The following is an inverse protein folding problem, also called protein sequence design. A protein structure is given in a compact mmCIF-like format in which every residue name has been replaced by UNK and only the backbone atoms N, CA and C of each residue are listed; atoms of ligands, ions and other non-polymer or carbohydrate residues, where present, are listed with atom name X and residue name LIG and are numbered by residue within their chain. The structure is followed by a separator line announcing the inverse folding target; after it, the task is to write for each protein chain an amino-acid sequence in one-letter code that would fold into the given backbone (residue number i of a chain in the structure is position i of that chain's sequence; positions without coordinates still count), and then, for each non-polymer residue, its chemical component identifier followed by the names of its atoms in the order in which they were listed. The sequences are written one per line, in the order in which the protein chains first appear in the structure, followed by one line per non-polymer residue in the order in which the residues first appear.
data_IF_553172878005
#
_entry.id   IF_553172878005
#
_cell.length_a   1.000
_cell.length_b   1.000
_cell.length_c   1.000
_cell.angle_alpha   90.00
_cell.angle_beta   90.00
_cell.angle_gamma   90.00
#
_symmetry.space_group_name_H-M   'P 1'
#
loop_
_entity.id
_entity.type
_entity.pdbx_description
1 polymer ?
#
# COMPACT_ATOMS: atom_id res chain seq x y z
N UNK A 1 -13.26 -26.12 -12.83
CA UNK A 1 -12.97 -24.46 -13.33
C UNK A 1 -13.88 -23.66 -12.84
N UNK A 2 -15.29 -23.42 -12.42
CA UNK A 2 -14.90 -22.51 -11.57
C UNK A 2 -14.44 -22.75 -9.84
N UNK A 3 -14.07 -23.44 -9.36
CA UNK A 3 -13.63 -24.15 -8.02
C UNK A 3 -11.95 -23.51 -8.55
N UNK A 4 -11.48 -23.20 -9.61
CA UNK A 4 -10.42 -22.65 -9.36
C UNK A 4 -10.34 -21.27 -9.23
N UNK A 5 -11.30 -20.50 -9.54
CA UNK A 5 -11.37 -19.25 -9.20
C UNK A 5 -11.61 -18.79 -7.84
N UNK A 6 -12.14 -19.99 -6.86
CA UNK A 6 -12.28 -19.62 -5.95
C UNK A 6 -10.96 -19.61 -5.08
N UNK A 7 -10.01 -20.23 -5.28
CA UNK A 7 -8.43 -20.34 -4.84
C UNK A 7 -7.81 -18.97 -4.31
N UNK A 8 -7.75 -18.22 -5.30
CA UNK A 8 -7.37 -16.63 -4.89
C UNK A 8 -8.07 -16.13 -3.72
N UNK A 9 -9.02 -15.95 -3.73
CA UNK A 9 -10.80 -15.43 -2.74
C UNK A 9 -10.17 -16.53 -1.34
N UNK A 10 -9.90 -18.00 -1.26
CA UNK A 10 -9.78 -18.60 -0.01
C UNK A 10 -9.27 -17.69 1.18
N UNK A 11 -7.96 -16.84 1.14
CA UNK A 11 -7.35 -16.25 2.15
C UNK A 11 -8.23 -15.06 3.28
N UNK A 12 -8.57 -14.70 2.03
CA UNK A 12 -9.85 -13.51 2.21
C UNK A 12 -11.12 -14.03 2.81
N UNK A 13 -11.49 -15.19 2.74
CA UNK A 13 -12.54 -15.92 2.95
C UNK A 13 -12.05 -16.62 4.48
N UNK A 14 -10.96 -16.77 4.45
CA UNK A 14 -10.61 -17.56 5.92
C UNK A 14 -10.80 -15.98 6.79
N UNK A 15 -10.20 -14.98 6.54
CA UNK A 15 -9.70 -14.22 7.55
C UNK A 15 -11.23 -13.14 7.46
N UNK A 16 -11.95 -13.23 6.87
CA UNK A 16 -13.65 -12.94 7.24
C UNK A 16 -14.08 -14.28 8.29
N UNK A 17 -14.53 -15.35 8.18
CA UNK A 17 -14.96 -16.26 9.12
C UNK A 17 -14.28 -16.13 10.53
N UNK A 18 -12.67 -16.18 10.70
CA UNK A 18 -11.99 -16.16 11.52
C UNK A 18 -11.77 -14.59 12.15
N UNK A 19 -12.13 -13.43 11.60
CA UNK A 19 -12.71 -12.03 12.19
C UNK A 19 -13.14 -12.11 13.61
N UNK A 20 -12.76 -11.19 14.27
CA UNK A 20 -13.27 -10.85 15.52
C UNK A 20 -15.22 -10.38 15.70
N UNK A 21 -15.56 -10.23 14.67
CA UNK A 21 -16.95 -9.91 14.16
C UNK A 21 -17.82 -11.31 14.19
N UNK A 22 -17.07 -12.65 13.44
CA UNK A 22 -17.63 -13.64 13.30
C UNK A 22 -17.14 -14.88 14.34
N UNK A 23 -16.25 -15.01 14.72
CA UNK A 23 -15.46 -15.57 16.00
C UNK A 23 -14.32 -15.20 16.25
N UNK A 24 -14.90 -14.75 18.33
CA UNK A 24 -14.22 -14.16 19.24
C UNK A 24 -13.00 -15.00 19.65
N UNK A 25 -13.41 -16.80 19.37
CA UNK A 25 -12.06 -17.39 20.27
C UNK A 25 -10.74 -17.48 18.96
N UNK A 26 -10.76 -17.19 18.17
CA UNK A 26 -9.63 -17.33 17.66
C UNK A 26 -9.39 -16.31 16.39
N UNK A 27 -8.48 -16.01 16.31
CA UNK A 27 -8.04 -14.69 15.98
C UNK A 27 -6.48 -14.94 14.38
N UNK A 28 -7.00 -15.34 12.92
CA UNK A 28 -6.04 -15.50 11.93
C UNK A 28 -5.81 -14.51 11.80
N UNK A 29 -4.49 -14.53 11.89
CA UNK A 29 -3.46 -13.47 11.20
C UNK A 29 -3.43 -13.26 9.65
N UNK A 30 -3.02 -12.37 8.77
CA UNK A 30 -2.88 -12.60 7.30
C UNK A 30 -1.85 -13.47 6.96
N UNK A 31 -0.69 -13.65 7.50
CA UNK A 31 0.14 -14.53 7.49
C UNK A 31 -0.46 -15.43 7.30
N UNK A 32 -0.90 -16.31 8.50
CA UNK A 32 -1.53 -17.43 8.47
C UNK A 32 -2.49 -17.76 7.57
N UNK A 33 -3.74 -16.94 7.17
CA UNK A 33 -4.26 -17.28 6.66
C UNK A 33 -4.06 -17.55 5.34
N UNK A 34 -2.73 -16.75 4.92
CA UNK A 34 -1.92 -17.29 3.35
C UNK A 34 -1.62 -18.52 3.28
N UNK A 35 -0.69 -18.72 4.36
CA UNK A 35 -0.11 -20.18 4.52
C UNK A 35 -1.47 -21.35 4.18
N UNK A 36 -2.38 -21.22 5.44
CA UNK A 36 -3.39 -21.99 4.96
C UNK A 36 -3.94 -22.55 3.88
N UNK A 37 -4.08 -21.09 2.69
CA UNK A 37 -4.80 -21.26 1.29
C UNK A 37 -3.82 -21.68 0.69
N UNK A 38 -2.31 -21.19 0.60
CA UNK A 38 -1.50 -22.10 -0.12
C UNK A 38 -1.58 -23.78 -0.14
N UNK A 39 -1.43 -24.07 1.32
CA UNK A 39 -1.29 -25.89 1.54
C UNK A 39 -2.76 -26.47 1.19
N UNK A 40 -4.10 -25.70 1.22
CA UNK A 40 -5.16 -26.15 0.60
C UNK A 40 -5.28 -26.10 -0.79
N UNK A 41 -4.41 -24.95 -1.36
CA UNK A 41 -4.43 -25.30 -3.18
C UNK A 41 -3.47 -25.90 -3.54
N UNK A 42 -2.74 -26.45 -2.76
CA UNK A 42 -1.92 -27.65 -3.25
C UNK A 42 -2.75 -29.12 -2.86
N UNK A 43 -3.36 -28.91 -2.29
CA UNK A 43 -4.29 -30.38 -1.86
C UNK A 43 -4.99 -29.97 -3.11
N UNK A 44 -5.62 -29.27 -3.33
CA UNK A 44 -6.90 -29.17 -4.11
C UNK A 44 -6.13 -29.79 -5.77
N UNK A 45 -4.68 -28.93 -5.82
CA UNK A 45 -4.45 -29.12 -7.38
C UNK A 45 -3.70 -30.66 -7.55
N UNK A 46 -3.35 -31.18 -6.48
CA UNK A 46 -2.82 -32.68 -6.33
C UNK A 46 -4.21 -33.45 -6.56
N UNK A 47 -5.38 -33.39 -5.91
CA UNK A 47 -6.13 -34.22 -6.14
C UNK A 47 -7.26 -33.81 -7.57
N UNK A 48 -6.66 -32.58 -8.22
CA UNK A 48 -7.76 -32.88 -9.81
C UNK A 48 -6.23 -32.74 -10.67
N UNK A 49 -5.59 -33.04 -10.97
CA UNK A 49 -4.65 -32.93 -11.44
C UNK A 49 -3.92 -34.32 -11.26
N UNK A 50 -4.03 -34.97 -10.58
CA UNK A 50 -3.33 -36.53 -9.99
C UNK A 50 -1.85 -36.62 -10.95
N UNK A 51 -1.51 -35.85 -10.88
CA UNK A 51 -0.04 -35.54 -11.11
C UNK A 51 0.86 -35.17 -10.48
N UNK A 52 2.44 -35.48 -9.96
CA UNK A 52 2.80 -35.06 -8.55
C UNK A 52 3.74 -34.05 -9.27
N UNK A 53 3.95 -34.35 -10.81
CA UNK A 53 4.77 -33.42 -11.47
C UNK A 53 4.06 -32.21 -12.09
N UNK A 54 3.11 -32.20 -12.28
CA UNK A 54 2.50 -30.72 -12.61
C UNK A 54 2.13 -29.85 -11.40
N UNK A 55 1.90 -30.71 -10.40
CA UNK A 55 1.76 -29.76 -8.63
C UNK A 55 3.13 -29.52 -8.82
N UNK A 56 4.18 -29.89 -8.35
CA UNK A 56 5.51 -29.56 -8.44
C UNK A 56 5.37 -28.37 -9.34
N UNK A 57 6.02 -27.96 -10.54
CA UNK A 57 5.55 -27.20 -11.77
C UNK A 57 5.13 -25.97 -11.21
N UNK A 58 3.87 -26.02 -10.38
CA UNK A 58 3.21 -25.13 -10.06
C UNK A 58 3.49 -24.48 -8.72
N UNK A 59 3.84 -25.14 -7.99
CA UNK A 59 5.55 -25.02 -6.74
C UNK A 59 6.22 -24.23 -6.88
N UNK A 60 7.07 -24.20 -8.15
CA UNK A 60 8.09 -23.85 -8.76
C UNK A 60 7.71 -22.34 -9.17
N UNK A 61 6.60 -21.99 -9.66
CA UNK A 61 5.60 -20.97 -9.92
C UNK A 61 5.36 -20.17 -9.13
N UNK A 62 4.92 -20.50 -7.82
CA UNK A 62 5.21 -19.77 -6.87
C UNK A 62 6.27 -19.42 -6.14
N UNK A 63 7.11 -20.20 -6.04
CA UNK A 63 8.26 -19.99 -4.90
C UNK A 63 8.88 -19.33 -5.85
N UNK A 64 9.08 -18.62 -7.21
CA UNK A 64 9.89 -17.89 -8.04
C UNK A 64 8.94 -16.44 -7.80
N UNK A 65 7.77 -16.32 -8.18
CA UNK A 65 6.93 -15.09 -7.77
C UNK A 65 7.12 -14.65 -6.35
N UNK A 66 6.99 -15.39 -5.25
CA UNK A 66 7.21 -15.00 -4.21
C UNK A 66 8.62 -14.92 -3.64
N UNK A 67 9.86 -15.24 -4.48
CA UNK A 67 11.50 -14.57 -4.38
C UNK A 67 11.58 -13.34 -5.10
N UNK A 68 10.67 -13.10 -6.17
CA UNK A 68 10.69 -12.06 -6.60
C UNK A 68 9.82 -10.58 -6.03
N UNK A 69 9.17 -10.71 -5.84
CA UNK A 69 7.98 -10.10 -4.49
C UNK A 69 8.75 -9.39 -3.30
N UNK A 70 9.85 -10.89 -2.57
CA UNK A 70 10.77 -10.88 -1.89
C UNK A 70 11.54 -9.70 -2.22
N UNK A 71 12.67 -9.65 -3.49
CA UNK A 71 13.45 -9.00 -3.56
C UNK A 71 13.22 -7.72 -3.95
N UNK A 72 12.09 -7.24 -4.31
CA UNK A 72 11.19 -5.97 -5.05
C UNK A 72 11.35 -5.69 -3.89
N UNK A 73 10.39 -5.95 -2.94
CA UNK A 73 9.52 -5.23 -1.38
C UNK A 73 11.04 -4.94 -0.87
N UNK A 74 11.56 -6.16 0.01
CA UNK A 74 12.55 -6.14 0.45
C UNK A 74 13.70 -4.84 0.03
N UNK A 75 13.84 -5.08 -0.69
CA UNK A 75 15.09 -3.86 -1.69
C UNK A 75 14.29 -2.49 -1.70
N UNK A 76 12.87 -2.50 -1.82
CA UNK A 76 12.58 -1.15 -1.72
C UNK A 76 12.63 -0.54 -0.36
N UNK A 77 12.18 -1.41 0.47
CA UNK A 77 12.18 -1.02 2.26
C UNK A 77 13.51 -0.54 2.77
N UNK A 78 14.90 -1.30 2.39
CA UNK A 78 15.79 -0.88 2.95
C UNK A 78 16.51 0.27 1.88
N UNK A 79 16.15 0.76 1.09
CA UNK A 79 16.37 2.03 0.37
C UNK A 79 15.55 3.08 0.78
N UNK A 80 14.25 2.97 0.94
CA UNK A 80 13.61 3.85 1.48
C UNK A 80 13.95 4.27 3.35
N UNK A 81 14.51 3.45 3.89
CA UNK A 81 15.00 3.62 5.45
C UNK A 81 16.28 4.53 5.36
N UNK A 82 17.06 4.18 4.09
CA UNK A 82 18.51 4.89 3.87
C UNK A 82 17.94 6.55 3.55
N UNK A 83 17.11 6.56 2.73
CA UNK A 83 16.44 7.37 1.99
C UNK A 83 15.90 8.25 3.26
N UNK A 84 14.86 8.10 4.19
CA UNK A 84 14.47 8.55 5.03
C UNK A 84 15.56 9.09 6.88
N UNK A 85 16.39 8.51 6.57
CA UNK A 85 17.79 8.10 7.86
C UNK A 85 18.30 9.59 7.13
N UNK A 86 18.61 9.13 5.66
CA UNK A 86 19.49 10.64 4.93
C UNK A 86 18.52 12.03 5.16
N UNK A 87 17.06 11.76 5.26
CA UNK A 87 16.31 12.94 5.18
C UNK A 87 16.13 13.72 6.86
N UNK A 88 16.08 12.63 7.53
CA UNK A 88 16.17 13.01 9.36
C UNK A 88 17.37 13.38 9.23
N UNK A 89 19.04 12.96 8.64
CA UNK A 89 20.52 13.99 8.85
C UNK A 89 20.20 15.12 8.23
N UNK A 90 19.55 15.66 7.10
CA UNK A 90 18.90 16.76 7.30
C UNK A 90 18.40 17.85 7.76
N UNK A 91 17.85 17.36 9.15
CA UNK A 91 16.64 17.99 9.69
C UNK A 91 15.51 18.04 8.88
N UNK A 92 15.23 17.63 8.13
CA UNK A 92 13.70 17.58 7.15
C UNK A 92 12.94 17.87 7.90
N UNK A 93 12.55 16.80 9.34
CA UNK A 93 11.52 17.38 10.59
C UNK A 93 11.41 18.46 10.99
N UNK A 94 12.91 18.94 11.41
CA UNK A 94 12.58 20.59 12.11
C UNK A 94 12.17 21.40 10.99
N UNK A 95 12.31 21.60 9.46
CA UNK A 95 11.94 22.02 8.55
C UNK A 95 10.33 22.59 8.26
N UNK A 96 10.11 21.09 8.50
CA UNK A 96 8.74 20.85 8.61
C UNK A 96 7.75 21.60 9.49
N UNK A 97 8.51 21.93 10.99
CA UNK A 97 7.93 22.22 11.98
C UNK A 97 7.99 23.52 12.08
N UNK A 98 9.44 24.07 11.39
CA UNK A 98 9.37 25.45 10.96
C UNK A 98 8.20 25.94 9.93
N UNK A 99 7.93 25.48 9.13
CA UNK A 99 7.24 25.67 7.93
C UNK A 99 5.69 25.55 8.25
N UNK A 100 5.31 24.72 9.31
CA UNK A 100 4.28 24.90 10.07
C UNK A 100 3.79 25.88 11.13
N UNK A 101 5.00 26.27 11.80
CA UNK A 101 4.50 26.82 12.76
C UNK A 101 4.27 28.66 12.36
N UNK A 102 5.19 29.01 11.43
CA UNK A 102 4.74 29.64 10.44
C UNK A 102 3.46 29.58 10.43
N UNK A 103 2.64 28.82 10.02
CA UNK A 103 1.10 28.54 9.04
C UNK A 103 -0.04 28.40 10.68
N UNK A 104 0.88 28.83 11.97
CA UNK A 104 -0.17 28.42 13.19
C UNK A 104 -0.96 27.10 13.22
N UNK A 105 -0.54 26.15 12.68
CA UNK A 105 -0.73 24.72 12.47
C UNK A 105 -0.12 23.79 13.00
N UNK A 106 0.47 23.71 13.75
CA UNK A 106 1.95 22.86 14.29
C UNK A 106 1.77 21.32 13.90
N UNK A 107 1.03 20.59 14.40
CA UNK A 107 1.15 19.59 14.41
C UNK A 107 0.26 19.10 12.91
N UNK A 108 -0.81 19.59 12.92
CA UNK A 108 -1.69 19.59 12.18
C UNK A 108 -1.01 20.11 10.11
N UNK A 109 -0.51 21.03 10.39
CA UNK A 109 0.61 21.54 9.19
C UNK A 109 1.04 20.36 8.80
N UNK A 110 2.07 19.86 9.43
CA UNK A 110 2.69 18.97 9.27
C UNK A 110 2.33 17.30 8.67
N UNK A 111 0.95 16.93 9.16
CA UNK A 111 0.27 16.02 8.71
C UNK A 111 0.01 16.08 7.69
N UNK A 112 -0.67 17.50 7.27
CA UNK A 112 -1.04 18.14 5.85
C UNK A 112 0.17 18.00 5.10
N UNK A 113 0.79 18.09 5.02
CA UNK A 113 2.19 18.56 4.24
C UNK A 113 3.02 17.23 3.91
N UNK A 114 3.23 16.54 4.92
CA UNK A 114 3.28 14.90 4.69
C UNK A 114 2.30 14.27 3.94
N UNK A 115 1.02 14.73 3.79
CA UNK A 115 0.15 13.87 2.82
C UNK A 115 0.16 14.25 1.47
N UNK A 116 0.23 15.59 1.26
CA UNK A 116 0.50 16.46 -0.11
C UNK A 116 1.59 15.74 -0.52
N UNK A 117 2.56 15.70 0.57
CA UNK A 117 4.38 15.38 -0.02
C UNK A 117 3.75 14.01 -0.69
N UNK A 118 3.44 12.99 0.01
CA UNK A 118 3.55 11.59 -0.56
C UNK A 118 2.00 11.35 -1.72
N UNK A 119 0.81 12.52 -1.64
CA UNK A 119 0.47 12.39 -3.27
C UNK A 119 0.89 12.61 -4.24
N UNK A 120 1.75 13.66 -4.00
CA UNK A 120 2.34 14.51 -4.95
C UNK A 120 4.31 13.17 -5.80
N UNK A 121 4.36 12.73 -4.74
CA UNK A 121 5.23 11.47 -4.78
C UNK A 121 5.31 10.29 -5.81
N UNK A 122 3.31 9.87 -5.24
CA UNK A 122 3.21 8.64 -5.83
C UNK A 122 2.47 8.73 -7.04
N UNK A 123 2.16 10.16 -7.57
CA UNK A 123 1.64 10.47 -8.77
C UNK A 123 3.02 11.04 -9.64
N UNK A 124 4.17 11.61 -9.47
CA UNK A 124 5.26 11.57 -10.11
C UNK A 124 5.88 9.48 -10.39
N UNK A 125 6.18 9.29 -9.11
CA UNK A 125 6.81 7.83 -9.35
C UNK A 125 5.82 7.04 -9.79
N UNK A 126 4.24 6.73 -10.24
CA UNK A 126 3.22 6.15 -10.33
C UNK A 126 3.37 4.94 -9.32
N UNK A 127 4.03 4.80 -8.34
CA UNK A 127 3.80 4.10 -7.43
C UNK A 127 3.53 4.52 -5.66
N UNK A 128 2.32 4.13 -5.34
CA UNK A 128 2.11 4.64 -4.14
C UNK A 128 2.68 3.80 -3.03
N UNK A 129 3.16 2.22 -3.20
CA UNK A 129 4.19 1.51 -2.16
C UNK A 129 5.77 2.72 -1.99
N UNK A 130 6.15 2.99 -3.07
CA UNK A 130 7.54 3.41 -3.04
C UNK A 130 7.67 5.00 -2.80
N UNK A 131 6.10 5.59 -2.92
CA UNK A 131 6.01 6.99 -2.18
C UNK A 131 5.79 6.63 -0.66
N UNK A 132 5.07 5.64 -0.37
CA UNK A 132 4.70 5.40 1.42
C UNK A 132 5.89 5.04 1.67
N UNK A 133 6.77 4.38 1.55
CA UNK A 133 8.11 3.98 1.94
C UNK A 133 9.16 4.79 2.01
N UNK A 134 8.83 5.59 1.23
CA UNK A 134 10.22 6.61 1.41
C UNK A 134 10.06 7.61 2.45
N UNK A 135 8.52 8.04 2.81
CA UNK A 135 8.39 9.22 3.73
C UNK A 135 7.95 8.40 5.34
N UNK A 136 6.84 7.22 4.48
CA UNK A 136 6.47 6.36 6.14
C UNK A 136 7.73 6.58 7.18
N UNK A 137 8.87 6.01 7.03
CA UNK A 137 9.85 5.78 8.75
C UNK A 137 10.15 6.69 8.98
N UNK A 138 9.92 8.39 8.67
CA UNK A 138 9.64 9.27 9.15
C UNK A 138 8.55 9.72 10.40
N UNK A 139 7.41 8.84 10.03
CA UNK A 139 6.23 8.69 10.86
C UNK A 139 6.60 8.63 12.51
N UNK A 140 7.07 7.72 12.83
CA UNK A 140 7.64 7.28 14.38
C UNK A 140 8.34 8.71 15.07
N UNK A 141 9.36 9.17 14.36
CA UNK A 141 9.55 10.45 15.04
C UNK A 141 9.09 11.36 15.05
N UNK A 142 8.04 11.75 14.14
CA UNK A 142 6.93 12.91 13.81
C UNK A 142 5.98 12.91 15.23
N UNK A 143 5.40 11.40 14.85
CA UNK A 143 4.25 11.16 16.17
C UNK A 143 4.63 11.22 17.36
N UNK A 144 5.91 10.55 17.99
CA UNK A 144 6.17 11.00 19.41
C UNK A 144 6.82 12.31 19.52
N UNK A 145 7.29 12.93 18.65
CA UNK A 145 7.46 14.65 19.06
C UNK A 145 6.36 15.37 19.55
N UNK A 146 5.27 15.00 18.89
CA UNK A 146 3.64 15.55 18.98
C UNK A 146 2.77 15.10 19.65
N UNK A 147 3.12 13.82 20.43
CA UNK A 147 2.61 12.93 21.71
C UNK A 147 1.26 12.73 20.94
N UNK A 148 1.37 12.55 19.07
CA UNK A 148 0.22 11.74 18.65
C UNK A 148 0.21 10.34 18.52
N UNK A 149 -1.08 9.75 17.67
CA UNK A 149 -0.92 8.29 17.52
C UNK A 149 -0.45 8.02 16.16
N UNK A 150 0.19 6.87 16.11
CA UNK A 150 0.76 6.27 15.01
C UNK A 150 -0.05 6.07 13.76
N UNK A 151 -1.39 5.41 14.48
CA UNK A 151 -1.98 5.07 13.18
C UNK A 151 -2.96 6.61 12.71
N UNK A 152 -3.23 7.31 13.20
CA UNK A 152 -3.51 8.77 12.67
C UNK A 152 -2.90 9.19 11.86
N UNK A 153 -2.03 9.09 12.03
CA UNK A 153 -0.90 9.50 11.31
C UNK A 153 -0.73 8.84 10.03
N UNK A 154 -0.49 7.64 10.02
CA UNK A 154 -0.23 6.90 8.73
C UNK A 154 -1.07 6.53 7.97
N UNK A 155 -2.03 6.08 8.54
CA UNK A 155 -3.22 6.04 7.47
C UNK A 155 -3.60 6.99 6.70
N UNK A 156 -4.00 8.49 6.65
CA UNK A 156 -3.96 9.03 5.44
C UNK A 156 -2.93 9.51 5.07
N UNK A 157 -1.16 9.39 5.37
CA UNK A 157 -0.27 8.94 4.38
C UNK A 157 -0.52 7.85 3.12
N UNK A 158 -0.91 6.91 3.79
CA UNK A 158 -1.01 5.60 3.15
C UNK A 158 -2.03 5.52 2.14
N UNK A 159 -3.40 6.59 2.52
CA UNK A 159 -4.39 6.38 1.33
C UNK A 159 -3.88 7.92 0.56
N UNK A 160 -2.90 8.81 0.56
CA UNK A 160 -2.86 9.62 -0.08
C UNK A 160 -2.09 9.00 -1.26
N UNK A 161 -1.10 7.87 -0.76
CA UNK A 161 -0.10 7.15 -1.67
C UNK A 161 -0.81 7.00 -2.56
N UNK A 162 -1.72 5.65 -2.28
CA UNK A 162 -2.60 5.19 -3.11
C UNK A 162 -3.95 6.33 -4.35
N UNK A 163 -4.42 7.45 -3.68
CA UNK A 163 -4.68 8.35 -4.02
C UNK A 163 -3.71 9.27 -5.34
N UNK A 164 -2.65 9.20 -4.91
CA UNK A 164 -1.12 9.85 -5.73
C UNK A 164 -1.40 9.26 -7.25
N UNK A 165 -1.19 7.70 -7.08
CA UNK A 165 -0.92 6.38 -7.74
C UNK A 165 -1.94 6.29 -8.86
N UNK A 166 -3.04 6.57 -8.47
CA UNK A 166 -3.93 6.54 -9.39
C UNK A 166 -4.39 7.81 -10.45
N UNK A 167 -3.84 8.56 -9.89
CA UNK A 167 -3.97 10.28 -11.00
C UNK A 167 -2.25 10.18 -11.63
N UNK A 168 -1.41 9.04 -11.40
CA UNK A 168 -0.50 8.95 -12.50
C UNK A 168 -0.23 8.76 -13.87
N UNK A 169 0.28 9.43 -14.60
CA UNK A 169 -0.01 9.19 -15.67
C UNK A 169 1.27 7.79 -16.26
N UNK A 170 2.17 7.25 -15.46
CA UNK A 170 3.29 6.11 -15.42
C UNK A 170 2.99 5.62 -14.71
N UNK A 171 1.53 5.24 -13.93
CA UNK A 171 1.09 3.93 -13.11
C UNK A 171 1.09 3.04 -14.35
N UNK A 172 1.82 1.62 -13.84
CA UNK A 172 1.47 0.29 -14.99
C UNK A 172 0.22 0.66 -15.12
N UNK A 173 -0.76 0.10 -13.95
CA UNK A 173 -2.31 0.09 -13.96
C UNK A 173 -2.61 1.00 -14.72
N UNK A 174 -2.58 1.80 -14.35
CA UNK A 174 -3.42 3.39 -15.27
C UNK A 174 -2.84 2.77 -16.89
N UNK A 175 -1.88 2.63 -17.29
CA UNK A 175 -1.24 2.64 -18.64
C UNK A 175 -2.23 0.93 -19.21
N UNK A 176 -2.30 0.39 -18.43
CA UNK A 176 -3.01 -1.19 -18.75
C UNK A 176 -4.00 -0.87 -19.30
N UNK A 177 -4.68 -0.05 -18.07
CA UNK A 177 -6.46 0.46 -18.30
C UNK A 177 -6.52 1.27 -19.73
N UNK A 178 -5.41 2.60 -19.99
CA UNK A 178 -5.92 3.08 -20.99
C UNK A 178 -5.55 2.40 -22.46
N UNK A 179 -4.77 1.46 -22.20
CA UNK A 179 -4.54 0.14 -23.45
C UNK A 179 -6.20 -0.89 -23.70
N UNK A 180 -6.22 -1.16 -22.31
CA UNK A 180 -7.48 -1.73 -22.98
C UNK A 180 -8.70 -1.14 -23.60
N UNK A 181 -8.63 0.61 -22.31
CA UNK A 181 -10.15 1.29 -23.01
C UNK A 181 -9.64 1.98 -24.57
N UNK A 182 -8.60 1.47 -25.04
CA UNK A 182 -8.11 2.24 -26.24
C UNK A 182 -8.28 3.62 -26.29
N UNK A 183 -7.43 4.53 -24.83
CA UNK A 183 -7.37 6.00 -24.59
C UNK A 183 -6.22 6.13 -24.14
N UNK A 184 -5.62 7.44 -24.26
CA UNK A 184 -4.69 7.80 -23.69
C UNK A 184 -4.42 8.29 -22.06
N UNK A 185 -3.42 7.20 -21.78
CA UNK A 185 -3.08 7.35 -19.94
C UNK A 185 -3.57 9.23 -19.46
N UNK A 186 -3.16 9.71 -19.93
CA UNK A 186 -3.55 11.42 -19.66
C UNK A 186 -4.95 11.61 -19.43
N UNK A 187 -5.56 11.10 -20.56
CA UNK A 187 -7.12 11.26 -20.26
C UNK A 187 -7.85 10.68 -19.47
N UNK A 188 -7.67 9.46 -18.71
CA UNK A 188 -7.60 8.83 -17.47
C UNK A 188 -7.30 9.62 -16.72
N UNK A 189 -6.06 9.91 -16.39
CA UNK A 189 -5.64 11.10 -15.55
C UNK A 189 -6.80 12.06 -15.51
N UNK A 190 -6.62 12.84 -16.36
CA UNK A 190 -7.58 14.25 -16.07
C UNK A 190 -9.27 14.01 -15.96
N UNK A 191 -9.65 12.93 -15.53
CA UNK A 191 -10.84 12.24 -15.84
C UNK A 191 -10.23 12.17 -13.67
N UNK A 192 -9.57 10.82 -13.27
CA UNK A 192 -9.71 10.51 -12.01
C UNK A 192 -8.97 11.74 -11.50
N UNK A 193 -8.48 12.66 -11.37
CA UNK A 193 -7.84 13.93 -10.64
C UNK A 193 -9.00 14.72 -9.82
N UNK A 194 -9.99 15.19 -10.48
CA UNK A 194 -11.44 15.68 -9.79
C UNK A 194 -11.24 15.38 -8.55
N UNK A 195 -11.75 13.61 -8.77
CA UNK A 195 -12.81 13.24 -7.45
C UNK A 195 -11.30 12.71 -6.76
N UNK A 196 -10.25 12.21 -7.11
CA UNK A 196 -9.11 12.13 -6.08
C UNK A 196 -8.91 13.27 -5.20
N UNK A 197 -8.55 14.55 -5.94
CA UNK A 197 -8.62 15.73 -4.98
C UNK A 197 -9.33 15.70 -4.23
N UNK A 198 -10.49 15.82 -4.78
CA UNK A 198 -11.84 16.36 -3.83
C UNK A 198 -12.01 15.38 -2.89
N UNK A 199 -11.52 13.82 -2.99
CA UNK A 199 -11.40 12.91 -1.74
C UNK A 199 -10.17 13.06 -1.16
N UNK A 200 -9.19 13.44 -1.36
CA UNK A 200 -7.91 13.92 -0.51
C UNK A 200 -8.00 15.14 0.23
N UNK A 201 -8.80 16.11 -0.21
CA UNK A 201 -9.65 17.69 0.37
C UNK A 201 -10.14 17.09 1.89
N UNK A 202 -11.43 15.79 1.37
CA UNK A 202 -11.85 15.17 2.36
C UNK A 202 -11.05 14.57 3.64
N UNK A 203 -10.20 14.05 2.92
CA UNK A 203 -9.39 12.98 3.95
C UNK A 203 -8.72 13.64 4.80
N UNK A 204 -8.10 15.32 4.22
CA UNK A 204 -7.31 15.68 5.10
C UNK A 204 -8.46 16.76 6.34
N UNK A 205 -9.19 17.06 5.96
CA UNK A 205 -10.39 17.77 6.69
C UNK A 205 -10.42 16.47 7.67
N UNK A 206 -11.49 15.37 7.23
CA UNK A 206 -11.56 14.61 8.74
C UNK A 206 -10.85 13.87 9.33
N UNK A 207 -9.33 14.01 9.01
CA UNK A 207 -8.61 13.40 9.99
C UNK A 207 -7.59 14.28 10.45
N UNK A 208 -7.75 15.54 10.02
CA UNK A 208 -6.63 16.70 10.80
C UNK A 208 -7.52 18.19 11.39
N UNK A 209 -8.99 18.35 11.12
CA UNK A 209 -9.77 18.99 11.45
C UNK A 209 -10.47 18.85 12.15
#
# INVERSE_FOLDING_TARGET
PILYSLIPILPIILLVIFSKIMNSSIILDTSTAMFISVFIAILFELFFKRNLKDVFSSLNVFWSGMGNIFKTVVTLIIVADIFASGLLSLNFINALIYMSENLGLVAIGIGIVMVVLIFLSAMIMGSGNAAFFSFGPLAPEITQRFNLQALEFILPMNLAASMGRTVSPVSGVLIATAEIAQVSSMQIVKRNLIPMLAGLIIMIVYHFI
#
